data_IF_317595209934
#
_entry.id   IF_317595209934
#
_cell.length_a   1.000
_cell.length_b   1.000
_cell.length_c   1.000
_cell.angle_alpha   90.00
_cell.angle_beta   90.00
_cell.angle_gamma   90.00
#
_symmetry.space_group_name_H-M   'P 1'
#
loop_
_entity.id
_entity.type
_entity.pdbx_description
1 polymer ?
#
# COMPACT_ATOMS: atom_id res chain seq x y z
N UNK A 1 17.81 9.79 -8.33
CA UNK A 1 17.25 11.09 -7.15
C UNK A 1 15.91 11.54 -7.18
N UNK A 2 15.63 10.91 -5.74
CA UNK A 2 13.89 11.08 -5.70
C UNK A 2 13.91 12.82 -5.50
N UNK A 3 12.78 13.64 -6.19
CA UNK A 3 12.46 14.91 -5.45
C UNK A 3 11.19 14.79 -4.42
N UNK A 4 11.14 15.17 -3.69
CA UNK A 4 10.19 14.97 -2.88
C UNK A 4 10.22 16.62 -2.63
N UNK A 5 8.53 16.91 -2.85
CA UNK A 5 7.54 18.21 -2.54
C UNK A 5 7.88 18.70 -0.93
N UNK A 6 8.20 19.23 -0.24
CA UNK A 6 8.00 20.11 1.19
C UNK A 6 6.94 19.23 1.79
N UNK A 7 6.01 19.77 1.21
CA UNK A 7 4.61 19.71 1.33
C UNK A 7 4.39 18.32 1.79
N UNK A 8 5.07 17.24 1.46
CA UNK A 8 4.91 16.18 1.45
C UNK A 8 6.14 14.80 2.25
N UNK A 9 6.70 15.67 3.02
CA UNK A 9 7.73 15.44 3.84
C UNK A 9 6.68 15.34 5.11
N UNK A 10 6.58 14.36 5.91
CA UNK A 10 5.81 13.64 7.15
C UNK A 10 6.90 14.80 7.83
N UNK A 11 6.01 15.64 9.10
CA UNK A 11 6.86 15.78 10.05
C UNK A 11 7.62 14.63 11.08
N UNK A 12 6.91 13.57 11.50
CA UNK A 12 7.41 12.33 12.08
C UNK A 12 6.71 11.60 10.93
N UNK A 13 7.26 10.54 10.97
CA UNK A 13 7.43 9.03 10.38
C UNK A 13 6.98 7.85 11.83
N UNK A 14 6.20 7.83 12.04
CA UNK A 14 5.79 6.31 13.02
C UNK A 14 6.38 5.19 12.07
N UNK A 15 7.22 5.00 12.63
CA UNK A 15 7.17 3.27 12.49
C UNK A 15 6.47 2.18 13.33
N UNK A 16 5.20 1.98 12.70
CA UNK A 16 4.49 0.79 12.83
C UNK A 16 5.04 -0.39 13.17
N UNK A 17 5.85 -0.53 12.55
CA UNK A 17 7.00 -2.27 12.59
C UNK A 17 7.65 -2.12 14.26
N UNK A 18 8.37 -1.09 14.31
CA UNK A 18 8.85 -1.06 15.91
C UNK A 18 7.81 -0.71 16.78
N UNK A 19 6.87 -0.12 17.05
CA UNK A 19 5.84 0.07 18.01
C UNK A 19 5.55 -1.38 18.11
N UNK A 20 4.52 -2.36 17.18
CA UNK A 20 4.09 -3.56 16.79
C UNK A 20 5.19 -4.39 17.74
N UNK A 21 6.64 -4.80 17.43
CA UNK A 21 7.91 -5.10 18.43
C UNK A 21 7.62 -4.80 19.33
N UNK A 22 7.38 -3.82 19.69
CA UNK A 22 7.31 -3.28 21.26
C UNK A 22 6.14 -3.86 21.98
N UNK A 23 5.42 -4.67 21.55
CA UNK A 23 4.31 -5.21 22.40
C UNK A 23 4.49 -6.20 22.37
N UNK A 24 3.79 -6.77 23.97
CA UNK A 24 4.13 -7.77 25.10
C UNK A 24 2.89 -7.88 25.54
N UNK A 25 2.86 -9.48 25.95
CA UNK A 25 1.60 -9.90 26.29
C UNK A 25 0.39 -10.32 25.10
N UNK A 26 -0.59 -11.02 25.49
CA UNK A 26 -2.00 -11.01 24.71
C UNK A 26 -2.44 -9.32 24.81
N UNK A 27 -2.85 -9.30 23.15
CA UNK A 27 -4.09 -8.46 22.41
C UNK A 27 -5.27 -8.84 23.07
N UNK A 28 -6.37 -7.76 23.26
CA UNK A 28 -7.51 -7.98 23.26
C UNK A 28 -7.85 -8.56 21.66
N UNK A 29 -9.25 -8.89 21.38
CA UNK A 29 -9.62 -9.24 20.03
C UNK A 29 -10.01 -7.97 19.11
N UNK A 30 -10.22 -7.27 19.53
CA UNK A 30 -10.24 -5.71 19.08
C UNK A 30 -9.18 -5.43 19.15
N UNK A 31 -7.95 -5.30 19.43
CA UNK A 31 -6.83 -4.22 19.43
C UNK A 31 -6.01 -5.23 18.72
N UNK A 32 -6.21 -6.33 18.84
CA UNK A 32 -5.59 -7.54 17.48
C UNK A 32 -5.99 -7.23 16.08
N UNK A 33 -7.43 -7.38 15.97
CA UNK A 33 -7.36 -7.07 14.51
C UNK A 33 -7.34 -5.16 14.13
N UNK A 34 -7.25 -4.28 14.72
CA UNK A 34 -6.72 -3.10 14.54
C UNK A 34 -5.17 -2.78 14.30
N UNK A 35 -4.49 -3.62 14.81
CA UNK A 35 -3.25 -3.62 14.84
C UNK A 35 -2.44 -4.44 13.94
N UNK A 36 -3.26 -5.83 13.29
CA UNK A 36 -3.12 -6.38 12.65
C UNK A 36 -3.51 -5.72 11.08
N UNK A 37 -4.47 -5.13 10.91
CA UNK A 37 -5.21 -3.89 9.82
C UNK A 37 -3.76 -2.94 9.45
N UNK A 38 -3.33 -1.90 10.87
CA UNK A 38 -2.45 -1.43 10.40
C UNK A 38 -0.86 -1.94 10.15
N UNK A 39 -0.58 -2.99 10.68
CA UNK A 39 0.67 -3.31 10.27
C UNK A 39 0.45 -4.00 8.32
N UNK A 40 -0.78 -4.62 8.08
CA UNK A 40 -0.95 -4.94 6.72
C UNK A 40 -0.72 -3.49 5.72
N UNK A 41 -1.26 -2.68 6.54
CA UNK A 41 -1.57 -1.13 5.83
C UNK A 41 -0.36 -0.63 5.63
N UNK A 42 0.90 -0.60 6.31
CA UNK A 42 1.87 -0.41 6.03
C UNK A 42 3.10 -1.23 5.56
N UNK A 43 2.82 -2.68 5.48
CA UNK A 43 3.62 -3.64 5.17
C UNK A 43 2.77 -4.03 3.59
N UNK A 44 2.34 -3.26 2.56
CA UNK A 44 1.48 -3.67 1.61
C UNK A 44 1.76 -5.26 0.88
N UNK A 45 3.08 -5.27 0.53
CA UNK A 45 3.90 -6.23 -0.01
C UNK A 45 3.58 -7.44 0.70
N UNK A 46 3.28 -7.85 2.42
CA UNK A 46 2.90 -8.91 2.78
C UNK A 46 1.29 -9.01 2.74
N UNK A 47 0.35 -7.63 2.84
CA UNK A 47 -0.77 -7.67 2.27
C UNK A 47 -1.10 -8.30 1.14
N UNK A 48 -0.48 -7.88 0.54
CA UNK A 48 -0.42 -8.43 -1.10
C UNK A 48 -0.59 -9.90 -1.38
N UNK A 49 0.75 -10.64 -0.91
CA UNK A 49 0.72 -11.93 -1.07
C UNK A 49 -0.07 -12.62 0.24
N UNK A 50 -0.16 -12.14 1.57
CA UNK A 50 -1.53 -12.63 2.10
C UNK A 50 -3.13 -12.59 1.88
N UNK A 51 -3.42 -11.77 1.19
CA UNK A 51 -4.68 -11.91 0.80
C UNK A 51 -4.78 -12.08 -1.12
N UNK A 52 -3.71 -12.33 -1.74
CA UNK A 52 -3.95 -12.98 -2.69
C UNK A 52 -2.97 -13.95 -3.13
N UNK A 53 -2.28 -14.53 -2.54
CA UNK A 53 -0.88 -15.41 -2.53
C UNK A 53 -0.36 -15.05 -3.72
N UNK A 54 0.01 -13.61 -3.95
CA UNK A 54 1.40 -13.45 -5.06
C UNK A 54 2.42 -12.24 -4.35
N UNK A 55 3.62 -12.49 -4.91
CA UNK A 55 4.81 -12.04 -4.41
C UNK A 55 4.66 -10.53 -5.70
N UNK A 56 5.26 -9.68 -5.06
CA UNK A 56 5.55 -8.63 -6.01
C UNK A 56 6.79 -8.27 -5.99
N UNK A 57 7.03 -7.72 -6.54
CA UNK A 57 8.66 -7.47 -6.97
C UNK A 57 8.63 -6.41 -6.27
N UNK A 58 10.58 -6.18 -5.80
CA UNK A 58 10.98 -4.43 -4.98
C UNK A 58 10.44 -3.28 -5.57
N UNK A 59 10.02 -3.34 -7.12
CA UNK A 59 9.89 -1.96 -7.69
C UNK A 59 8.39 -2.01 -7.48
N UNK A 60 7.41 -2.93 -7.45
CA UNK A 60 6.34 -2.89 -7.15
C UNK A 60 5.67 -2.56 -6.15
N UNK A 61 6.11 -3.00 -4.94
CA UNK A 61 5.90 -2.76 -3.64
C UNK A 61 6.23 -1.12 -3.47
N UNK A 62 7.25 -0.55 -3.26
CA UNK A 62 7.46 0.59 -3.67
C UNK A 62 7.08 1.62 -4.53
N UNK A 63 6.63 1.14 -5.50
CA UNK A 63 5.16 1.91 -6.52
C UNK A 63 3.80 1.97 -5.55
N UNK A 64 3.38 0.53 -5.06
CA UNK A 64 2.42 0.75 -4.36
C UNK A 64 2.25 1.36 -3.25
N UNK A 65 3.26 1.47 -2.26
CA UNK A 65 3.53 2.16 -1.58
C UNK A 65 3.68 3.73 -1.64
N UNK A 66 3.94 3.89 -2.96
CA UNK A 66 4.09 5.55 -3.42
C UNK A 66 1.90 5.85 -3.91
N UNK A 67 1.55 4.69 -3.96
CA UNK A 67 -0.01 4.69 -4.87
C UNK A 67 -0.81 5.25 -3.41
N UNK A 68 -0.59 4.39 -2.14
CA UNK A 68 -0.76 4.81 -1.06
C UNK A 68 -0.76 6.07 -0.33
N UNK A 69 0.06 6.38 -0.81
CA UNK A 69 0.83 8.01 0.29
C UNK A 69 0.69 9.13 -0.49
N UNK A 70 0.21 8.93 -1.67
CA UNK A 70 0.13 9.72 -2.48
C UNK A 70 -1.41 10.20 -3.44
N UNK A 71 -2.19 11.46 -3.72
CA UNK A 71 -3.05 11.88 -3.54
C UNK A 71 -2.99 11.79 -5.18
N UNK A 72 -1.76 11.98 -6.54
CA UNK A 72 -1.44 11.76 -7.78
C UNK A 72 -0.19 11.32 -7.50
N UNK A 73 -0.44 10.41 -8.80
CA UNK A 73 1.07 9.37 -9.01
C UNK A 73 1.47 9.51 -10.81
N UNK A 74 2.45 9.93 -11.22
CA UNK A 74 2.55 9.13 -12.47
C UNK A 74 3.53 8.24 -12.76
N UNK A 75 3.29 7.57 -13.66
CA UNK A 75 4.06 6.25 -14.06
C UNK A 75 4.47 6.67 -15.43
N UNK A 76 5.57 6.68 -15.46
CA UNK A 76 6.27 6.52 -17.16
C UNK A 76 7.38 4.93 -17.12
N UNK A 77 6.14 4.52 -17.72
CA UNK A 77 6.99 2.75 -17.45
C UNK A 77 7.39 2.43 -18.76
N UNK A 78 8.07 1.46 -19.57
CA UNK A 78 8.88 0.66 -20.62
C UNK A 78 7.29 -0.46 -20.57
N UNK A 79 7.56 -0.80 -21.65
CA UNK A 79 6.96 -2.24 -22.06
C UNK A 79 7.22 -3.80 -21.29
N UNK A 80 6.17 -4.27 -20.83
CA UNK A 80 6.53 -5.40 -19.80
C UNK A 80 6.86 -5.38 -18.19
N UNK A 81 6.85 -4.13 -17.98
CA UNK A 81 6.67 -3.86 -16.16
C UNK A 81 5.49 -4.12 -15.63
N UNK A 82 4.63 -4.81 -16.37
CA UNK A 82 3.64 -5.31 -14.85
C UNK A 82 2.50 -4.46 -15.06
N UNK A 83 2.20 -2.77 -15.17
CA UNK A 83 1.74 -1.28 -15.21
C UNK A 83 0.02 -1.96 -14.73
N UNK A 84 -0.27 -2.52 -15.72
CA UNK A 84 -1.82 -3.32 -15.60
C UNK A 84 -2.26 -3.76 -14.34
N UNK A 85 -1.23 -4.74 -14.11
CA UNK A 85 -1.20 -5.81 -13.09
C UNK A 85 -0.72 -5.27 -11.59
N UNK A 86 0.24 -3.94 -11.28
CA UNK A 86 -0.31 -3.63 -10.49
C UNK A 86 -0.97 -2.46 -10.05
N UNK A 87 -1.68 -1.65 -10.80
CA UNK A 87 -2.58 -0.98 -10.66
C UNK A 87 -3.83 -1.94 -10.30
N UNK A 88 -4.31 -3.07 -10.78
CA UNK A 88 -4.99 -4.17 -10.15
C UNK A 88 -4.72 -4.35 -8.82
N UNK A 89 -3.96 -4.87 -8.92
CA UNK A 89 -3.26 -4.99 -6.96
C UNK A 89 -3.58 -4.13 -6.16
N UNK A 90 -3.35 -2.62 -6.68
CA UNK A 90 -3.92 -1.35 -5.99
C UNK A 90 -4.83 -0.87 -5.82
N UNK A 91 -6.18 -1.25 -6.65
CA UNK A 91 -7.52 -1.23 -6.95
C UNK A 91 -8.13 -2.12 -5.44
N UNK A 92 -7.76 -3.65 -5.44
CA UNK A 92 -7.98 -4.46 -4.82
C UNK A 92 -7.86 -4.17 -3.29
N UNK A 93 -6.32 -3.75 -2.63
CA UNK A 93 -6.49 -3.09 -1.56
C UNK A 93 -7.43 -1.91 -1.41
N UNK A 94 -6.99 -1.04 -1.78
CA UNK A 94 -7.67 0.34 -2.01
C UNK A 94 -9.36 -0.33 -1.20
N UNK A 95 -9.76 -1.30 -1.80
CA UNK A 95 -11.25 -1.56 -1.40
C UNK A 95 -10.95 -1.91 -0.08
N UNK A 96 -9.85 -3.01 0.51
CA UNK A 96 -9.56 -3.76 1.51
C UNK A 96 -9.61 -2.88 2.42
N UNK A 97 -8.56 -1.58 2.41
CA UNK A 97 -8.41 -0.72 3.59
C UNK A 97 -9.03 0.50 3.69
N UNK A 98 -9.19 0.66 2.54
CA UNK A 98 -10.74 2.09 2.80
C UNK A 98 -12.23 1.60 1.58
N UNK A 99 -12.43 0.92 3.09
CA UNK A 99 -14.40 0.58 2.63
C UNK A 99 -14.64 1.47 2.16
N UNK A 100 -15.58 1.31 1.23
CA UNK A 100 -17.10 2.66 0.57
C UNK A 100 -16.03 3.22 -0.57
N UNK A 101 -14.78 3.03 -1.05
CA UNK A 101 -14.31 3.58 -1.68
C UNK A 101 -14.75 3.30 -3.10
N UNK A 102 -14.73 3.91 -4.28
CA UNK A 102 -15.54 3.96 -5.55
C UNK A 102 -14.03 3.90 -6.73
N UNK A 103 -13.85 3.22 -7.40
CA UNK A 103 -12.07 3.40 -8.35
C UNK A 103 -13.20 3.28 -10.14
N UNK A 104 -12.52 4.15 -10.41
CA UNK A 104 -12.45 4.18 -12.14
C UNK A 104 -11.64 3.74 -12.62
N UNK A 105 -11.62 3.19 -13.72
CA UNK A 105 -10.33 3.11 -14.33
C UNK A 105 -11.02 3.38 -15.77
N UNK A 106 -9.77 4.22 -16.61
CA UNK A 106 -10.33 5.17 -17.78
C UNK A 106 -8.88 4.73 -18.80
N UNK A 107 -9.16 4.09 -19.91
CA UNK A 107 -8.60 3.85 -21.04
C UNK A 107 -9.22 4.49 -22.05
N UNK A 108 -7.59 4.68 -23.43
CA UNK A 108 -8.77 5.17 -24.56
C UNK A 108 -9.07 4.28 -25.19
N UNK A 109 -10.34 3.10 -25.13
CA UNK A 109 -10.67 2.61 -25.26
C UNK A 109 -11.27 2.07 -24.02
N UNK A 110 -13.21 1.60 -24.34
CA UNK A 110 -13.86 0.43 -23.46
C UNK A 110 -12.93 -0.73 -23.51
#
# INVERSE_FOLDING_TARGET
>A
MWYEATKYKPETVEDINEYILSLKGELEDREAKITLAKFLRSNLGVAAELVSGIKLAPFQEITLKGFFNRNFSMCVWGRGCGKTFIAAVYCFLQCVFEPGTKILIAGPTF
#
